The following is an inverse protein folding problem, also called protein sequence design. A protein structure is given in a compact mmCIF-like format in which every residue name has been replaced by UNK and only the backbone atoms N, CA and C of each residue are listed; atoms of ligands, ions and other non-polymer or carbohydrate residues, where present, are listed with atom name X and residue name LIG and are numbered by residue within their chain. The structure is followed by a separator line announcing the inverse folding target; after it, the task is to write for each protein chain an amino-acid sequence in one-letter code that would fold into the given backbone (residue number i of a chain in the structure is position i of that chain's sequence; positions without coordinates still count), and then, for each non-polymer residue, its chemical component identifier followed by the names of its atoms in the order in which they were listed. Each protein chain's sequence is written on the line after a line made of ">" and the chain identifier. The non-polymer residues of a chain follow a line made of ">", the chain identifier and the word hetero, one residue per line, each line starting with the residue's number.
data_IF_586816438561
#
_entry.id   IF_586816438561
#
_cell.length_a   1.000
_cell.length_b   1.000
_cell.length_c   1.000
_cell.angle_alpha   90.00
_cell.angle_beta   90.00
_cell.angle_gamma   90.00
#
_symmetry.space_group_name_H-M   'P 1'
#
loop_
_entity.id
_entity.type
_entity.pdbx_description
1 polymer ?
#
# COMPACT_ATOMS: atom_id res chain seq x y z
N UNK A 1 10.34 -0.31 -16.69
CA UNK A 1 9.16 0.10 -15.34
C UNK A 1 8.17 -0.52 -15.70
N UNK A 2 7.36 -1.34 -14.65
CA UNK A 2 6.37 -2.54 -15.08
C UNK A 2 4.72 -1.24 -14.08
N UNK A 3 4.16 -1.77 -14.65
CA UNK A 3 2.39 -1.25 -14.30
C UNK A 3 2.44 -2.35 -14.06
N UNK A 4 1.58 -2.92 -12.20
CA UNK A 4 0.46 -3.84 -12.72
C UNK A 4 -0.90 -3.22 -11.76
N UNK A 5 -2.16 -3.56 -12.42
CA UNK A 5 -3.64 -3.20 -12.25
C UNK A 5 -4.21 -4.31 -11.66
N UNK A 6 -4.21 -4.01 -10.32
CA UNK A 6 -5.15 -5.17 -9.58
C UNK A 6 -6.80 -4.52 -8.92
N UNK A 7 -7.76 -5.36 -9.47
CA UNK A 7 -9.22 -5.14 -8.62
C UNK A 7 -8.48 -4.72 -7.03
N UNK A 8 -9.51 -3.19 -6.68
CA UNK A 8 -9.10 -3.00 -5.43
C UNK A 8 -9.40 -3.74 -4.43
N UNK A 9 -9.04 -4.73 -3.66
CA UNK A 9 -9.60 -5.30 -2.42
C UNK A 9 -9.75 -4.11 -1.36
N UNK A 10 -9.71 -3.24 -1.28
CA UNK A 10 -9.62 -2.33 -0.31
C UNK A 10 -10.86 -1.71 -0.23
N UNK A 11 -12.00 -1.85 -1.82
CA UNK A 11 -12.90 -0.91 -1.97
C UNK A 11 -14.47 -1.62 -1.53
N UNK A 12 -15.22 -0.90 -1.06
CA UNK A 12 -16.31 -1.69 -0.78
C UNK A 12 -17.27 -1.85 -1.71
N UNK A 13 -17.78 -3.30 -1.42
CA UNK A 13 -18.32 -4.02 -2.37
C UNK A 13 -19.26 -4.25 -3.14
N UNK A 14 -19.56 -2.65 -3.57
CA UNK A 14 -20.65 -2.23 -4.56
C UNK A 14 -20.16 -1.16 -5.51
N UNK A 15 -18.82 -0.74 -5.09
CA UNK A 15 -17.78 0.42 -5.79
C UNK A 15 -17.04 -0.81 -6.51
N UNK A 16 -16.76 -0.80 -7.70
CA UNK A 16 -15.94 -1.79 -8.59
C UNK A 16 -14.33 -0.62 -8.92
N UNK A 17 -13.17 -0.60 -7.94
CA UNK A 17 -12.48 -0.07 -8.49
C UNK A 17 -11.07 -0.91 -8.95
N UNK A 18 -9.73 -0.32 -9.10
CA UNK A 18 -8.67 -0.60 -9.26
C UNK A 18 -7.72 -0.10 -8.85
N UNK A 19 -6.61 -0.48 -8.07
CA UNK A 19 -5.55 -0.22 -7.84
C UNK A 19 -4.60 0.04 -8.83
N UNK A 20 -3.44 0.99 -9.20
CA UNK A 20 -2.38 0.77 -9.65
C UNK A 20 -1.10 0.77 -9.67
N UNK A 21 0.00 -0.25 -9.21
CA UNK A 21 1.07 -0.27 -9.10
C UNK A 21 2.30 0.14 -9.88
N UNK A 22 3.33 0.32 -9.09
CA UNK A 22 4.77 0.61 -10.02
C UNK A 22 5.38 -0.23 -9.42
N UNK A 23 6.23 -1.11 -10.48
CA UNK A 23 7.28 -2.05 -9.60
C UNK A 23 8.50 -1.96 -10.77
N UNK A 24 9.72 -1.97 -10.14
CA UNK A 24 11.25 -1.35 -10.28
C UNK A 24 11.59 -2.71 -11.05
N UNK A 25 11.73 -3.83 -10.05
CA UNK A 25 12.02 -5.46 -10.51
C UNK A 25 10.91 -6.16 -10.23
N UNK A 26 10.80 -6.77 -11.65
CA UNK A 26 9.42 -7.43 -11.84
C UNK A 26 9.45 -8.95 -11.15
N UNK A 27 10.97 -9.71 -11.08
CA UNK A 27 11.02 -11.04 -10.32
C UNK A 27 10.51 -10.56 -8.65
N UNK A 28 11.54 -9.69 -8.07
CA UNK A 28 11.41 -9.43 -7.01
C UNK A 28 9.71 -9.50 -6.62
N UNK A 29 8.82 -8.52 -7.21
CA UNK A 29 7.54 -8.61 -7.06
C UNK A 29 6.99 -9.99 -7.38
N UNK A 30 6.86 -10.26 -7.89
CA UNK A 30 6.23 -12.58 -8.51
C UNK A 30 6.83 -12.89 -7.66
N UNK A 31 8.50 -13.15 -7.38
CA UNK A 31 8.46 -14.07 -5.60
C UNK A 31 7.83 -13.72 -4.71
N UNK A 32 7.53 -12.31 -4.08
CA UNK A 32 6.79 -12.05 -3.06
C UNK A 32 5.30 -12.69 -3.49
N UNK A 33 4.66 -11.78 -4.25
CA UNK A 33 2.93 -11.96 -5.05
C UNK A 33 2.59 -13.13 -5.22
N UNK A 34 3.38 -13.80 -6.18
CA UNK A 34 2.81 -15.29 -6.57
C UNK A 34 3.17 -16.16 -5.27
N UNK A 35 3.87 -16.25 -4.61
CA UNK A 35 4.08 -17.13 -3.92
C UNK A 35 3.25 -16.79 -2.29
N UNK A 36 2.52 -15.48 -2.13
CA UNK A 36 1.72 -14.76 -0.93
C UNK A 36 0.21 -16.27 -1.66
N UNK A 37 0.42 -16.68 -0.38
CA UNK A 37 -1.37 -17.83 -0.17
C UNK A 37 -2.58 -16.99 -0.16
N UNK A 38 -2.21 -15.85 0.62
CA UNK A 38 -3.43 -15.03 0.47
C UNK A 38 -3.97 -14.21 -0.99
N UNK A 39 -3.44 -14.38 -1.73
CA UNK A 39 -3.98 -13.87 -2.95
C UNK A 39 -4.21 -14.98 -4.00
N UNK A 40 -5.71 -14.69 -4.17
CA UNK A 40 -6.80 -15.75 -5.16
C UNK A 40 -5.80 -16.44 -6.27
N UNK A 41 -5.86 -17.61 -6.72
CA UNK A 41 -5.36 -18.40 -7.95
C UNK A 41 -5.94 -17.60 -8.92
N UNK A 42 -7.20 -17.10 -9.26
CA UNK A 42 -7.91 -16.61 -10.28
C UNK A 42 -7.26 -15.40 -10.67
N UNK A 43 -6.79 -14.17 -9.43
CA UNK A 43 -5.93 -13.56 -9.75
C UNK A 43 -4.49 -13.41 -10.44
N UNK A 44 -3.88 -14.57 -9.49
CA UNK A 44 -2.43 -15.05 -10.22
C UNK A 44 -2.85 -15.21 -11.81
N UNK A 45 -3.61 -16.60 -12.32
CA UNK A 45 -4.05 -16.61 -13.67
C UNK A 45 -4.27 -15.66 -14.43
N UNK A 46 -4.78 -14.50 -14.24
CA UNK A 46 -5.47 -13.48 -15.03
C UNK A 46 -4.14 -12.78 -15.60
N UNK A 47 -3.18 -12.54 -14.17
CA UNK A 47 -1.89 -11.96 -14.28
C UNK A 47 -0.87 -12.71 -15.03
N UNK A 48 -0.97 -13.90 -14.73
CA UNK A 48 0.26 -14.63 -15.63
C UNK A 48 -0.59 -14.66 -17.55
N UNK A 49 -1.82 -14.76 -17.74
CA UNK A 49 -2.48 -14.20 -19.17
C UNK A 49 -1.91 -12.97 -19.70
N UNK A 50 -2.28 -12.06 -18.65
CA UNK A 50 -1.73 -10.81 -19.22
C UNK A 50 -0.48 -10.46 -19.69
N UNK A 51 0.59 -10.94 -18.71
CA UNK A 51 1.58 -11.44 -18.92
C UNK A 51 2.53 -11.71 -20.07
N UNK A 52 1.32 -13.19 -20.79
CA UNK A 52 1.95 -13.57 -21.76
C UNK A 52 1.15 -12.81 -23.11
N UNK A 53 0.93 -11.73 -22.49
CA UNK A 53 0.34 -10.76 -24.04
C UNK A 53 -0.88 -10.79 -24.20
N UNK A 54 -2.34 -11.59 -23.50
CA UNK A 54 -3.52 -11.55 -23.26
C UNK A 54 -4.07 -10.34 -22.69
N UNK A 55 -5.04 -9.09 -23.16
CA UNK A 55 -5.57 -8.71 -22.95
C UNK A 55 -6.46 -8.94 -21.96
N UNK A 56 -6.24 -8.75 -21.04
CA UNK A 56 -6.50 -9.24 -19.35
C UNK A 56 -7.18 -8.10 -18.56
N UNK A 57 -7.88 -7.20 -18.39
CA UNK A 57 -8.28 -6.35 -18.04
C UNK A 57 -9.24 -6.45 -16.49
N UNK A 58 -9.03 -5.93 -15.60
CA UNK A 58 -10.04 -5.95 -14.12
C UNK A 58 -11.22 -4.82 -14.27
N UNK A 59 -10.74 -3.56 -15.64
CA UNK A 59 -12.10 -3.46 -15.83
C UNK A 59 -12.87 -4.10 -16.93
N UNK A 60 -14.14 -3.86 -17.43
CA UNK A 60 -15.10 -4.45 -17.88
C UNK A 60 -15.01 -3.86 -19.64
N UNK A 61 -13.52 -3.97 -19.65
CA UNK A 61 -13.45 -3.36 -20.87
C UNK A 61 -12.19 -4.16 -21.82
N UNK A 62 -11.97 -4.03 -23.62
CA UNK A 62 -10.97 -4.17 -24.32
C UNK A 62 -10.22 -3.68 -24.53
N UNK A 63 -9.69 -2.47 -23.88
CA UNK A 63 -8.72 -1.89 -24.22
C UNK A 63 -6.99 -1.94 -22.95
N UNK A 64 -5.95 -2.13 -24.03
CA UNK A 64 -4.54 -2.43 -23.66
C UNK A 64 -3.67 -1.46 -22.44
N UNK A 65 -4.53 -0.38 -22.78
CA UNK A 65 -4.32 0.78 -21.35
C UNK A 65 -4.76 0.42 -19.95
N UNK A 66 -5.82 -0.67 -19.96
CA UNK A 66 -6.29 -0.94 -18.59
C UNK A 66 -5.73 -2.75 -18.71
N UNK A 67 -4.93 -3.34 -19.05
CA UNK A 67 -4.28 -4.65 -19.45
C UNK A 67 -3.55 -4.73 -17.90
N UNK A 68 -4.19 -5.76 -17.53
CA UNK A 68 -3.33 -5.97 -15.79
C UNK A 68 -2.13 -5.89 -15.96
N UNK A 69 -0.65 -6.37 -16.84
CA UNK A 69 0.56 -6.12 -16.93
C UNK A 69 0.82 -5.40 -17.62
N UNK A 70 1.91 -4.51 -17.60
CA UNK A 70 2.35 -3.25 -18.63
C UNK A 70 3.44 -3.01 -18.05
N UNK A 71 4.37 -3.16 -19.39
CA UNK A 71 5.61 -2.76 -19.25
C UNK A 71 5.68 -1.66 -20.30
N UNK A 72 7.11 -0.49 -19.63
CA UNK A 72 7.61 0.69 -20.63
C UNK A 72 8.86 0.78 -20.27
N UNK A 73 9.66 0.90 -21.51
CA UNK A 73 11.07 0.58 -21.93
C UNK A 73 11.63 2.19 -21.82
N UNK A 74 10.76 3.36 -21.58
CA UNK A 74 10.37 4.53 -22.23
C UNK A 74 10.28 5.28 -20.51
N UNK A 75 9.87 4.46 -19.88
CA UNK A 75 9.45 5.07 -18.30
C UNK A 75 10.85 5.65 -17.47
N UNK A 76 11.03 6.53 -17.21
CA UNK A 76 11.82 7.93 -16.21
C UNK A 76 11.46 8.32 -15.33
N UNK A 77 12.18 8.18 -14.16
CA UNK A 77 12.03 8.80 -12.98
C UNK A 77 12.25 10.50 -12.85
N UNK A 78 11.75 11.26 -12.91
CA UNK A 78 11.92 12.34 -13.00
C UNK A 78 12.44 13.51 -11.86
N UNK A 79 11.62 12.93 -10.41
CA UNK A 79 12.14 13.53 -9.14
C UNK A 79 12.09 12.33 -8.41
N UNK A 80 12.45 12.07 -6.83
CA UNK A 80 12.50 11.43 -6.01
C UNK A 80 12.70 12.13 -4.55
N UNK A 81 11.92 11.94 -3.99
CA UNK A 81 12.17 12.31 -2.12
C UNK A 81 12.36 11.08 -0.86
N UNK A 82 12.90 11.37 -0.09
CA UNK A 82 13.47 10.07 0.78
C UNK A 82 13.23 11.27 2.32
N UNK A 83 11.69 10.76 2.98
CA UNK A 83 11.96 10.89 4.35
C UNK A 83 11.90 9.58 5.36
N UNK A 84 12.48 10.37 6.52
CA UNK A 84 12.76 9.31 7.53
C UNK A 84 12.13 10.05 8.81
N UNK A 85 11.40 9.47 9.47
CA UNK A 85 10.78 9.56 10.88
C UNK A 85 11.45 8.26 12.29
N UNK A 86 11.31 8.83 13.05
CA UNK A 86 11.09 8.53 14.50
C UNK A 86 10.00 8.87 15.48
N UNK A 87 9.85 7.65 15.99
CA UNK A 87 8.71 8.17 16.80
C UNK A 87 7.58 9.00 16.20
N UNK A 88 7.16 8.40 14.54
CA UNK A 88 6.13 8.84 14.57
C UNK A 88 4.80 8.85 14.96
N UNK A 89 3.82 9.58 14.31
CA UNK A 89 2.62 9.62 14.83
C UNK A 89 1.49 9.77 13.42
N UNK A 90 1.00 9.11 12.29
CA UNK A 90 0.49 9.12 11.49
C UNK A 90 -0.98 9.31 11.77
N UNK A 91 -1.98 10.39 11.52
CA UNK A 91 -3.23 10.52 11.23
C UNK A 91 -3.37 9.78 10.04
N UNK A 92 -4.68 8.76 10.11
CA UNK A 92 -5.11 8.08 9.24
C UNK A 92 -6.37 8.31 9.05
N UNK A 93 -6.90 8.24 7.87
CA UNK A 93 -8.28 8.40 7.15
C UNK A 93 -8.80 7.34 6.41
N UNK A 94 -9.62 6.86 6.33
CA UNK A 94 -10.26 5.87 5.51
C UNK A 94 -11.43 6.67 4.55
N UNK A 95 -11.86 5.74 3.64
CA UNK A 95 -12.26 6.43 2.57
C UNK A 95 -13.90 6.89 3.38
N UNK A 96 -14.06 6.95 4.55
CA UNK A 96 -15.39 7.10 5.00
C UNK A 96 -15.23 8.39 5.90
N UNK A 97 -14.00 8.85 6.20
CA UNK A 97 -13.62 10.21 6.53
C UNK A 97 -12.86 9.70 8.54
N UNK A 98 -12.89 8.20 8.78
CA UNK A 98 -13.15 7.53 10.31
C UNK A 98 -11.46 7.79 10.12
N UNK A 99 -11.91 8.49 11.21
CA UNK A 99 -9.95 8.55 11.66
C UNK A 99 -9.29 7.47 12.80
N UNK A 100 -7.70 7.12 12.32
CA UNK A 100 -6.72 6.29 13.37
C UNK A 100 -5.45 6.56 12.97
N UNK A 101 -4.94 6.42 14.03
CA UNK A 101 -3.52 6.60 14.53
C UNK A 101 -2.97 5.68 14.22
N UNK A 102 -1.82 5.83 13.48
CA UNK A 102 -0.67 4.37 13.23
C UNK A 102 0.56 5.43 13.56
N UNK A 103 1.45 4.41 14.55
CA UNK A 103 2.49 4.92 15.36
C UNK A 103 3.65 3.83 14.72
N UNK A 104 4.80 4.44 14.51
CA UNK A 104 5.84 3.75 14.13
C UNK A 104 7.28 4.80 14.98
N UNK A 105 7.64 3.17 15.38
CA UNK A 105 9.21 3.85 15.15
C UNK A 105 10.19 4.19 14.80
N UNK A 106 10.23 3.53 13.46
CA UNK A 106 10.52 4.19 12.26
C UNK A 106 10.35 3.99 10.97
N UNK A 107 10.09 5.13 10.48
CA UNK A 107 9.48 5.24 9.02
C UNK A 107 10.56 5.24 8.14
N UNK A 108 10.58 4.92 6.83
CA UNK A 108 10.78 5.53 5.31
C UNK A 108 9.90 5.78 4.73
N UNK A 109 9.65 6.87 4.03
CA UNK A 109 8.95 6.84 3.14
C UNK A 109 9.50 7.48 1.95
N UNK A 110 9.51 6.82 0.82
CA UNK A 110 10.03 7.21 -0.29
C UNK A 110 8.95 7.57 -1.47
N UNK A 111 8.86 9.00 -2.15
CA UNK A 111 8.13 9.14 -3.29
C UNK A 111 9.12 9.44 -4.61
N UNK A 112 8.28 8.96 -5.58
CA UNK A 112 9.13 9.27 -6.81
C UNK A 112 7.80 9.89 -8.19
N UNK A 113 8.51 11.01 -8.61
CA UNK A 113 7.41 11.62 -9.74
C UNK A 113 7.88 10.88 -11.01
N UNK A 114 7.48 10.03 -11.28
CA UNK A 114 7.42 9.66 -12.95
C UNK A 114 7.14 9.68 -13.95
N UNK A 115 7.26 9.61 -15.21
CA UNK A 115 6.54 9.62 -16.72
C UNK A 115 6.89 7.89 -17.09
N UNK A 116 5.47 7.27 -17.06
CA UNK A 116 5.16 5.86 -17.95
C UNK A 116 3.94 6.30 -18.64
N UNK A 117 4.53 5.78 -20.27
CA UNK A 117 3.59 6.17 -21.26
C UNK A 117 3.58 7.56 -20.98
N UNK A 118 2.31 8.09 -21.85
CA UNK A 118 1.48 9.41 -21.98
C UNK A 118 1.48 10.21 -20.21
N UNK A 119 1.41 9.31 -19.31
CA UNK A 119 1.00 9.91 -17.75
C UNK A 119 2.32 10.36 -16.88
N UNK A 120 2.00 11.26 -16.24
CA UNK A 120 2.86 11.56 -14.87
C UNK A 120 2.34 11.02 -13.72
N UNK A 121 3.24 9.99 -13.38
CA UNK A 121 2.35 9.56 -11.50
C UNK A 121 3.52 10.05 -10.62
N UNK A 122 2.55 10.00 -9.46
CA UNK A 122 3.19 10.46 -7.93
C UNK A 122 3.12 8.89 -7.40
N UNK A 123 4.05 8.30 -7.41
CA UNK A 123 4.38 7.04 -6.97
C UNK A 123 4.95 6.81 -4.93
N UNK A 124 4.33 6.42 -4.20
CA UNK A 124 5.20 6.20 -3.26
C UNK A 124 5.85 4.58 -2.53
N UNK A 125 6.40 4.61 -1.65
CA UNK A 125 6.68 2.97 -0.92
C UNK A 125 6.95 3.52 0.42
N UNK A 126 6.99 2.76 1.40
CA UNK A 126 7.81 2.93 2.55
C UNK A 126 7.72 1.40 3.62
N UNK A 127 8.49 1.62 4.55
CA UNK A 127 9.02 0.88 5.87
C UNK A 127 8.50 1.63 6.79
N UNK A 128 7.67 0.45 7.25
CA UNK A 128 7.94 1.11 8.77
C UNK A 128 8.31 -0.22 9.88
N UNK A 129 8.92 0.30 11.10
CA UNK A 129 8.98 -0.39 11.95
C UNK A 129 8.43 -0.19 13.13
N UNK A 130 8.58 -1.31 14.33
CA UNK A 130 8.33 -0.74 15.31
C UNK A 130 6.48 -0.47 15.32
N UNK A 131 5.68 -0.92 14.47
CA UNK A 131 4.30 -0.20 14.32
C UNK A 131 3.32 -0.76 14.73
N UNK A 132 2.07 0.20 15.32
CA UNK A 132 0.75 -0.50 15.54
C UNK A 132 -0.43 1.02 14.65
N UNK A 133 -0.83 -0.04 14.85
CA UNK A 133 -2.41 1.15 15.37
C UNK A 133 -3.28 1.36 16.56
N UNK A 134 -4.12 2.78 16.58
CA UNK A 134 -5.20 2.44 17.84
C UNK A 134 -6.08 1.43 17.78
N UNK A 135 -6.55 1.29 18.87
CA UNK A 135 -7.99 0.60 18.64
C UNK A 135 -8.55 1.96 19.26
N UNK A 136 -9.45 1.85 18.19
CA UNK A 136 -10.12 3.07 18.17
C UNK A 136 -11.71 3.10 19.20
N UNK A 137 -12.05 1.89 19.09
CA UNK A 137 -12.84 1.33 20.40
C UNK A 137 -12.66 1.23 21.98
N UNK A 138 -11.31 1.09 22.15
CA UNK A 138 -10.81 1.52 23.90
C UNK A 138 -9.34 2.55 23.38
N UNK A 139 -9.67 3.36 24.70
CA UNK A 139 -8.28 4.90 23.77
C UNK A 139 -7.59 4.12 24.85
N UNK A 140 -6.29 4.37 24.19
CA UNK A 140 -5.02 4.41 24.86
C UNK A 140 -4.43 2.91 24.40
N UNK A 141 -5.47 1.79 24.00
CA UNK A 141 -5.22 0.51 23.58
C UNK A 141 -4.44 0.20 22.04
N UNK A 142 -3.80 -0.10 21.88
CA UNK A 142 -2.44 -0.83 20.65
C UNK A 142 -2.89 -2.01 20.14
N UNK A 143 -3.45 -1.98 18.76
CA UNK A 143 -3.50 -3.07 17.80
C UNK A 143 -2.20 -3.59 16.59
N UNK A 144 -1.97 -4.63 16.39
CA UNK A 144 -0.97 -4.79 15.06
C UNK A 144 -1.99 -4.08 13.87
N UNK A 145 -1.09 -3.92 13.14
CA UNK A 145 -1.45 -3.59 11.92
C UNK A 145 -2.08 -5.30 10.84
N UNK A 146 -3.26 -4.31 10.14
CA UNK A 146 -3.47 -5.36 9.33
C UNK A 146 -3.44 -5.23 7.66
N UNK A 147 -3.39 -5.95 6.72
CA UNK A 147 -3.10 -5.67 5.48
C UNK A 147 -4.96 -6.07 4.48
N UNK A 148 -5.33 -4.62 4.94
CA UNK A 148 -7.19 -4.84 4.21
C UNK A 148 -7.33 -4.78 2.76
N UNK A 149 -5.94 -4.20 2.23
CA UNK A 149 -6.60 -4.07 0.83
C UNK A 149 -5.35 -5.05 0.06
N UNK A 150 -4.78 -4.64 -1.37
CA UNK A 150 -4.52 -5.85 -1.99
C UNK A 150 -3.16 -6.04 -1.69
N UNK A 151 -2.34 -7.53 -1.49
CA UNK A 151 -1.53 -8.67 -0.70
C UNK A 151 0.03 -7.70 -1.15
N UNK A 152 -0.11 -6.56 -1.07
CA UNK A 152 1.37 -6.02 -1.76
C UNK A 152 2.24 -5.79 -0.56
N UNK A 153 1.43 -5.51 0.97
CA UNK A 153 2.00 -5.61 2.11
C UNK A 153 3.07 -6.56 2.46
N UNK A 154 4.45 -6.59 2.72
CA UNK A 154 5.41 -7.57 3.49
C UNK A 154 5.15 -7.07 5.06
N UNK A 155 4.39 -7.79 5.67
CA UNK A 155 4.31 -7.65 7.23
C UNK A 155 5.20 -8.76 8.04
N UNK A 156 5.66 -8.24 8.80
CA UNK A 156 5.94 -9.52 10.21
C UNK A 156 5.78 -9.13 11.80
N UNK A 157 4.76 -9.68 12.18
CA UNK A 157 3.81 -9.52 13.68
C UNK A 157 4.40 -10.58 14.98
N UNK A 158 5.28 -9.76 15.41
CA UNK A 158 6.26 -10.79 16.36
C UNK A 158 4.94 -10.71 18.09
N UNK A 159 4.52 -9.44 17.72
CA UNK A 159 3.68 -9.07 18.61
C UNK A 159 2.13 -9.99 19.02
N UNK A 160 1.76 -10.81 18.06
CA UNK A 160 0.74 -11.56 17.86
C UNK A 160 0.73 -12.87 19.31
N UNK A 161 2.21 -13.13 19.24
CA UNK A 161 2.56 -14.16 20.61
C UNK A 161 2.54 -13.06 21.89
N UNK A 162 3.12 -12.02 22.04
CA UNK A 162 3.20 -11.49 22.85
C UNK A 162 2.25 -10.69 23.59
N UNK A 163 1.23 -10.33 22.63
CA UNK A 163 -0.35 -9.45 23.17
C UNK A 163 -1.33 -10.34 23.70
N UNK A 164 -1.25 -11.95 23.68
CA UNK A 164 -2.16 -13.17 23.84
C UNK A 164 -1.66 -13.01 25.92
N UNK A 165 -2.83 -13.40 26.38
CA UNK A 165 -2.97 -13.99 27.85
C UNK A 165 -2.66 -15.67 27.96
N UNK A 166 -2.81 -16.33 28.70
CA UNK A 166 -2.71 -17.57 28.77
C UNK A 166 -3.80 -18.65 28.51
N UNK A 167 -4.69 -17.78 27.75
CA UNK A 167 -5.87 -18.67 27.50
C UNK A 167 -6.06 -17.94 25.89
N UNK A 168 -4.70 -17.86 25.17
CA UNK A 168 -4.85 -17.02 24.22
C UNK A 168 -5.48 -16.18 23.65
N UNK A 169 -6.41 -15.46 24.68
CA UNK A 169 -7.05 -14.33 24.24
C UNK A 169 -6.17 -12.54 24.04
N UNK A 170 -6.72 -12.18 22.93
CA UNK A 170 -6.00 -10.76 23.26
C UNK A 170 -5.87 -9.94 24.72
N UNK A 171 -4.62 -9.35 25.00
CA UNK A 171 -4.56 -8.42 26.04
C UNK A 171 -4.64 -7.50 25.42
N UNK A 172 -5.56 -6.54 26.19
CA UNK A 172 -6.13 -5.35 26.02
C UNK A 172 -5.15 -4.46 26.76
N UNK A 173 -4.61 -4.35 27.21
CA UNK A 173 -3.56 -4.06 28.44
C UNK A 173 -1.94 -3.60 27.83
N UNK A 174 -2.07 -3.53 26.65
CA UNK A 174 -1.03 -3.70 25.74
C UNK A 174 -0.63 -1.96 25.27
N UNK A 175 0.93 -1.53 26.12
CA UNK A 175 1.26 -0.52 25.64
C UNK A 175 2.32 -0.72 23.78
N UNK A 176 2.76 0.27 23.59
CA UNK A 176 3.30 0.52 21.78
C UNK A 176 4.42 -0.28 21.87
N UNK A 177 5.23 -0.96 23.03
CA UNK A 177 6.23 -1.01 23.21
C UNK A 177 6.34 -3.07 22.74
N UNK A 178 5.02 -3.64 23.06
CA UNK A 178 4.78 -4.81 22.17
C UNK A 178 5.00 -5.27 20.61
N UNK A 179 4.83 -3.79 20.22
CA UNK A 179 5.15 -4.07 19.04
C UNK A 179 6.42 -3.59 18.37
N UNK A 180 6.57 -3.42 19.17
CA UNK A 180 8.45 -2.86 18.66
C UNK A 180 9.27 -3.33 17.47
N UNK A 181 9.01 -4.81 17.35
CA UNK A 181 9.77 -5.52 16.84
C UNK A 181 8.74 -5.96 15.34
N UNK A 182 7.84 -5.51 15.50
CA UNK A 182 6.73 -5.50 13.97
C UNK A 182 7.04 -4.77 13.14
N UNK A 183 6.83 -5.11 11.87
CA UNK A 183 6.80 -4.14 10.73
C UNK A 183 5.73 -4.63 9.10
N UNK A 184 6.01 -3.36 8.43
CA UNK A 184 5.14 -2.98 7.00
C UNK A 184 6.12 -2.64 6.34
N UNK A 185 6.12 -3.21 5.32
CA UNK A 185 6.60 -3.18 4.19
C UNK A 185 6.03 -2.89 2.79
N UNK A 186 6.00 -1.81 1.74
CA UNK A 186 5.26 -2.22 0.94
C UNK A 186 6.53 -3.07 -0.32
N UNK A 187 5.64 -4.04 -1.09
CA UNK A 187 6.75 -4.78 -2.06
C UNK A 187 6.98 -3.99 -3.51
N UNK A 188 5.94 -3.15 -3.54
CA UNK A 188 5.96 -2.45 -4.79
C UNK A 188 5.64 -0.93 -4.45
N UNK A 189 5.47 0.22 -5.70
CA UNK A 189 5.01 1.65 -5.42
C UNK A 189 3.66 1.64 -5.79
N UNK A 190 3.24 2.39 -4.81
CA UNK A 190 1.63 2.52 -4.55
C UNK A 190 1.20 4.20 -5.29
N UNK A 191 0.00 3.76 -6.20
CA UNK A 191 0.12 5.17 -6.63
C UNK A 191 -0.73 6.28 -5.79
N UNK A 192 -0.63 7.68 -5.76
CA UNK A 192 -0.86 8.31 -4.95
C UNK A 192 -1.62 9.23 -5.68
N UNK A 193 -1.22 9.65 -6.85
CA UNK A 193 -1.66 10.54 -7.94
C UNK A 193 -1.31 10.41 -9.14
N UNK A 194 -1.87 10.76 -10.42
CA UNK A 194 -1.71 10.85 -11.82
C UNK A 194 -2.03 11.80 -12.93
N UNK A 195 -1.64 12.01 -13.52
CA UNK A 195 -2.24 13.10 -14.20
C UNK A 195 -1.44 13.04 -15.97
N UNK A 196 -2.19 13.71 -17.06
CA UNK A 196 -1.61 13.48 -18.61
C UNK A 196 -0.65 14.46 -18.81
N UNK A 197 -1.14 15.61 -17.79
CA UNK A 197 -0.46 16.92 -18.04
C UNK A 197 0.40 17.43 -16.41
N UNK A 198 1.90 17.62 -16.52
CA UNK A 198 2.68 17.47 -15.83
C UNK A 198 2.99 18.64 -14.60
N UNK A 199 1.91 19.62 -14.89
CA UNK A 199 1.97 20.64 -13.81
C UNK A 199 0.30 20.79 -13.16
N UNK A 200 -0.58 19.76 -12.95
CA UNK A 200 -1.69 19.46 -12.32
C UNK A 200 -1.59 19.33 -11.24
N UNK A 201 -0.46 18.63 -10.12
CA UNK A 201 0.25 18.57 -9.16
C UNK A 201 1.62 18.93 -8.94
N UNK A 202 1.48 19.57 -7.33
CA UNK A 202 3.11 20.28 -7.23
C UNK A 202 3.57 19.27 -6.58
N UNK A 203 5.04 18.24 -6.93
CA UNK A 203 5.52 17.41 -6.70
C UNK A 203 6.67 17.73 -5.48
N UNK A 204 6.04 18.69 -4.38
CA UNK A 204 7.27 19.70 -3.40
C UNK A 204 6.86 18.55 -1.67
N UNK A 205 8.06 18.98 -1.15
CA UNK A 205 7.76 18.09 -0.29
C UNK A 205 6.71 18.14 0.84
N UNK A 206 6.47 19.45 0.99
CA UNK A 206 5.23 20.01 2.03
C UNK A 206 3.82 19.64 1.45
N UNK A 207 3.28 19.05 0.39
CA UNK A 207 2.41 18.23 -0.35
C UNK A 207 2.27 16.97 -0.35
N UNK A 208 3.86 15.95 -0.38
CA UNK A 208 3.78 14.83 -0.48
C UNK A 208 3.69 14.60 1.16
N UNK A 209 3.67 15.06 1.82
CA UNK A 209 3.35 14.68 3.36
C UNK A 209 2.30 15.11 3.84
N UNK A 210 1.40 16.10 3.15
CA UNK A 210 0.09 15.94 3.06
C UNK A 210 -0.75 15.06 3.92
N UNK A 211 -1.40 15.05 4.57
CA UNK A 211 -2.56 14.01 5.23
C UNK A 211 -3.26 13.19 4.17
N UNK A 212 -3.45 13.95 2.96
CA UNK A 212 -4.20 12.95 1.95
C UNK A 212 -3.54 12.45 0.79
N UNK A 213 -2.17 12.82 0.64
CA UNK A 213 -0.97 11.76 0.65
C UNK A 213 -0.84 10.19 1.05
N UNK A 214 -0.49 10.98 2.47
CA UNK A 214 -0.31 9.39 3.48
C UNK A 214 -1.20 8.49 3.20
N UNK A 215 -2.71 9.23 3.51
CA UNK A 215 -4.03 8.27 3.19
C UNK A 215 -4.05 7.34 2.32
N UNK A 216 -4.09 8.40 0.93
CA UNK A 216 -3.41 7.37 -0.19
C UNK A 216 -2.53 6.07 -0.31
N UNK A 217 -1.51 6.59 -0.11
CA UNK A 217 -0.33 5.77 0.19
C UNK A 217 -0.42 4.40 1.51
N UNK A 218 -1.13 4.59 2.14
CA UNK A 218 -1.04 3.99 3.95
C UNK A 218 -2.58 3.31 3.87
N UNK A 219 -3.08 3.71 2.82
CA UNK A 219 -5.07 3.31 2.59
C UNK A 219 -4.82 1.75 3.04
N UNK A 220 -4.03 0.65 2.30
CA UNK A 220 -3.95 -1.03 3.05
C UNK A 220 -3.51 -1.06 4.21
N UNK A 221 -3.25 -0.16 4.97
CA UNK A 221 -3.15 -0.82 6.32
C UNK A 221 -4.39 -0.07 7.37
N UNK A 222 -4.69 0.52 7.13
CA UNK A 222 -6.55 1.40 7.27
C UNK A 222 -7.52 0.71 7.50
N UNK A 223 -7.41 0.09 6.36
CA UNK A 223 -8.94 -0.33 5.47
C UNK A 223 -10.03 0.38 4.88
N UNK A 224 -10.68 0.60 4.28
CA UNK A 224 -12.10 1.21 4.33
C UNK A 224 -12.97 0.73 5.03
N UNK A 225 -13.27 0.25 5.38
CA UNK A 225 -14.25 -0.34 7.09
C UNK A 225 -13.52 0.08 8.00
N UNK A 226 -12.45 0.44 8.51
CA UNK A 226 -12.16 0.69 9.45
C UNK A 226 -11.32 -0.56 10.49
#
# INVERSE_FOLDING_TARGET
>A
MYKITLYDENNCSFISGTSEFFVDDINEFEEFWLNNQAVPNEQKSRYRMSKSGHIVSDYYVTNEYYNIFQHDLNAKILKEFDFNFTDEIFKLHNFYGCESILYTRAAKIRFRKIIFKEYFYWIGRYKLMGVCLDEYLVKGYWRECSNWGNKILKMVKHSDIRARDLNGRRRRDCGKDIFAEDSVETCCWITVASSKNEGDFLFEEDELLSNEIIDRLMRDVLGEAG
#
